data_IF_957570540670
#
_entry.id   IF_957570540670
#
_cell.length_a   1.000
_cell.length_b   1.000
_cell.length_c   1.000
_cell.angle_alpha   90.00
_cell.angle_beta   90.00
_cell.angle_gamma   90.00
#
_symmetry.space_group_name_H-M   'P 1'
#
loop_
_entity.id
_entity.type
_entity.pdbx_description
1 polymer ?
#
# COMPACT_ATOMS: atom_id res chain seq x y z
N UNK A 1 -81.31 -11.22 -12.33
CA UNK A 1 -81.20 -10.56 -14.22
C UNK A 1 -80.72 -9.21 -13.26
N UNK A 2 -80.01 -8.74 -12.95
CA UNK A 2 -79.31 -7.31 -13.20
C UNK A 2 -77.84 -7.84 -13.31
N UNK A 3 -77.07 -6.75 -14.01
CA UNK A 3 -75.55 -7.03 -14.01
C UNK A 3 -75.15 -5.44 -13.48
N UNK A 4 -74.02 -5.79 -12.36
CA UNK A 4 -73.80 -4.84 -12.26
C UNK A 4 -72.12 -4.67 -12.63
N UNK A 5 -72.01 -3.06 -13.56
CA UNK A 5 -70.87 -3.29 -13.72
C UNK A 5 -69.77 -2.87 -12.84
N UNK A 6 -68.67 -3.28 -12.23
CA UNK A 6 -67.67 -3.01 -11.53
C UNK A 6 -67.03 -1.91 -12.86
N UNK A 7 -66.79 -0.46 -12.32
CA UNK A 7 -65.70 -0.35 -12.99
C UNK A 7 -64.00 0.00 -12.05
N UNK A 8 -63.22 -0.68 -12.97
CA UNK A 8 -62.05 -0.75 -12.43
C UNK A 8 -61.02 0.85 -12.35
N UNK A 9 -60.93 1.43 -11.30
CA UNK A 9 -60.18 2.59 -10.96
C UNK A 9 -58.99 2.29 -11.15
N UNK A 10 -57.67 2.38 -12.10
CA UNK A 10 -56.35 1.91 -12.53
C UNK A 10 -56.06 3.57 -11.90
N UNK A 11 -55.33 3.38 -10.40
CA UNK A 11 -54.29 4.50 -10.11
C UNK A 11 -53.07 4.41 -10.97
N UNK A 12 -52.45 5.02 -11.69
CA UNK A 12 -51.16 4.96 -11.69
C UNK A 12 -50.29 6.26 -10.79
N UNK A 13 -49.63 4.91 -10.16
CA UNK A 13 -48.65 5.21 -9.31
C UNK A 13 -47.37 5.50 -10.29
N UNK A 14 -47.29 7.36 -10.41
CA UNK A 14 -46.05 7.17 -11.44
C UNK A 14 -44.83 7.18 -10.01
N UNK A 15 -43.82 6.60 -9.94
CA UNK A 15 -43.36 6.25 -9.83
C UNK A 15 -41.68 7.17 -9.76
N UNK A 16 -41.46 8.23 -9.30
CA UNK A 16 -40.22 9.38 -9.45
C UNK A 16 -38.98 8.29 -9.06
N UNK A 17 -38.28 7.68 -9.59
CA UNK A 17 -36.97 7.47 -9.32
C UNK A 17 -35.91 8.78 -8.94
N UNK A 18 -36.01 9.00 -8.13
CA UNK A 18 -34.55 10.15 -7.78
C UNK A 18 -33.40 8.90 -7.90
N UNK A 19 -32.55 8.62 -9.08
CA UNK A 19 -31.31 8.38 -9.31
C UNK A 19 -30.24 9.06 -8.40
N UNK A 20 -30.25 8.42 -7.63
CA UNK A 20 -28.37 8.56 -6.97
C UNK A 20 -27.75 8.15 -7.75
N UNK A 21 -27.46 10.04 -8.20
CA UNK A 21 -25.81 9.19 -9.15
C UNK A 21 -24.96 9.90 -8.09
N UNK A 22 -24.43 8.84 -7.22
CA UNK A 22 -23.15 8.35 -6.35
C UNK A 22 -22.58 7.13 -6.42
N UNK A 23 -22.42 6.87 -7.40
CA UNK A 23 -21.28 5.21 -7.11
C UNK A 23 -19.98 5.74 -7.44
N UNK A 24 -19.13 6.45 -6.95
CA UNK A 24 -17.46 6.28 -7.87
C UNK A 24 -17.39 5.24 -7.96
N UNK A 25 -16.74 4.80 -9.09
CA UNK A 25 -16.50 3.85 -9.95
C UNK A 25 -14.75 3.52 -9.07
N UNK A 26 -15.05 2.28 -8.32
CA UNK A 26 -13.57 2.06 -7.58
C UNK A 26 -12.44 1.73 -8.95
N UNK A 27 -10.97 2.44 -8.16
CA UNK A 27 -9.75 2.84 -9.34
C UNK A 27 -10.06 1.96 -10.74
N UNK A 28 -10.17 1.92 -11.90
CA UNK A 28 -10.07 1.04 -13.37
C UNK A 28 -8.43 0.71 -13.23
N UNK A 29 -7.80 -0.18 -12.83
CA UNK A 29 -6.26 -0.30 -13.31
C UNK A 29 -5.84 -0.70 -14.69
N UNK A 30 -6.70 0.17 -15.85
CA UNK A 30 -6.07 -0.39 -17.08
C UNK A 30 -5.53 1.19 -17.64
N UNK A 31 -5.80 2.65 -16.24
CA UNK A 31 -5.07 3.39 -16.32
C UNK A 31 -3.50 3.48 -15.67
N UNK A 32 -3.25 2.59 -14.54
CA UNK A 32 -2.26 2.10 -14.36
C UNK A 32 -0.92 1.69 -14.96
N UNK A 33 -1.04 1.22 -16.41
CA UNK A 33 -0.11 0.88 -17.57
C UNK A 33 0.46 2.39 -18.04
N UNK A 34 -0.22 3.77 -17.87
CA UNK A 34 0.25 4.77 -18.57
C UNK A 34 1.43 5.63 -18.04
N UNK A 35 2.13 6.64 -18.28
CA UNK A 35 2.83 7.02 -17.61
C UNK A 35 1.95 8.14 -16.93
N UNK A 36 1.99 8.58 -15.63
CA UNK A 36 0.53 9.35 -15.58
C UNK A 36 0.70 11.29 -15.28
N UNK A 37 1.99 11.64 -15.70
CA UNK A 37 2.58 12.45 -16.04
C UNK A 37 1.39 13.96 -17.04
N UNK A 38 0.78 13.59 -17.41
CA UNK A 38 0.09 14.62 -18.63
C UNK A 38 -1.23 15.05 -17.89
N UNK A 39 -1.97 14.83 -17.10
CA UNK A 39 -3.31 14.65 -16.87
C UNK A 39 -3.42 15.61 -16.15
N UNK A 40 -2.90 16.36 -14.70
CA UNK A 40 -2.64 16.70 -13.92
C UNK A 40 -2.17 18.48 -13.78
N UNK A 41 -2.08 19.00 -14.82
CA UNK A 41 -1.91 20.48 -15.21
C UNK A 41 -3.16 20.92 -15.77
N UNK A 42 -3.90 20.59 -15.70
CA UNK A 42 -5.32 21.42 -16.12
C UNK A 42 -6.56 21.55 -15.25
N UNK A 43 -6.34 21.16 -13.99
CA UNK A 43 -7.42 21.56 -12.95
C UNK A 43 -7.08 22.62 -11.76
N UNK A 44 -6.16 23.04 -11.72
CA UNK A 44 -5.33 23.66 -10.92
C UNK A 44 -4.96 24.94 -10.93
N UNK A 45 -5.97 26.11 -12.20
CA UNK A 45 -6.07 27.34 -11.95
C UNK A 45 -7.18 28.60 -11.34
N UNK A 46 -6.84 28.78 -9.57
CA UNK A 46 -7.49 29.30 -9.03
C UNK A 46 -7.73 29.00 -7.46
N UNK A 47 -6.84 29.64 -7.16
CA UNK A 47 -6.49 29.78 -5.15
C UNK A 47 -5.80 30.85 -5.02
N UNK A 48 -6.31 32.03 -4.47
CA UNK A 48 -5.54 33.34 -4.26
C UNK A 48 -4.51 32.90 -3.27
N UNK A 49 -3.42 33.56 -4.17
CA UNK A 49 -2.14 33.96 -3.36
C UNK A 49 -2.19 35.28 -2.49
N UNK A 50 -1.81 34.66 -0.88
CA UNK A 50 -1.73 35.68 0.26
C UNK A 50 -0.14 35.28 0.61
N UNK A 51 0.70 36.11 0.33
CA UNK A 51 2.14 36.27 0.48
C UNK A 51 1.73 36.56 1.83
N UNK A 52 2.79 36.74 2.37
CA UNK A 52 3.54 37.29 3.61
C UNK A 52 4.81 36.21 3.97
N UNK A 53 5.81 36.53 3.65
CA UNK A 53 7.16 35.62 4.04
C UNK A 53 8.03 37.08 4.63
N UNK A 54 8.35 36.50 5.89
CA UNK A 54 9.90 37.38 6.48
C UNK A 54 10.91 36.75 6.08
N UNK A 55 11.95 37.32 5.44
CA UNK A 55 12.91 36.90 4.79
C UNK A 55 14.13 37.02 6.10
N UNK A 56 14.19 36.29 6.99
CA UNK A 56 15.66 35.78 7.60
C UNK A 56 15.20 34.86 8.81
N UNK A 57 15.33 33.78 8.56
CA UNK A 57 15.90 32.78 9.91
C UNK A 57 16.72 31.28 8.94
N UNK A 58 17.45 31.40 8.04
CA UNK A 58 18.41 29.68 7.82
C UNK A 58 18.46 28.77 9.31
N UNK A 59 17.28 28.42 9.88
CA UNK A 59 17.45 27.39 10.54
C UNK A 59 16.37 25.80 9.81
N UNK A 60 17.34 25.43 9.27
CA UNK A 60 16.93 23.96 9.78
C UNK A 60 16.09 23.60 10.52
N UNK A 61 14.68 23.80 10.05
CA UNK A 61 13.37 23.41 10.73
C UNK A 61 13.41 21.38 10.88
N UNK A 62 14.13 20.98 11.63
CA UNK A 62 14.01 19.91 11.91
C UNK A 62 12.70 19.43 12.30
N UNK A 63 12.04 18.41 11.59
CA UNK A 63 10.81 18.39 11.83
C UNK A 63 10.84 17.30 12.80
N UNK A 64 10.24 17.47 14.36
CA UNK A 64 10.16 16.32 15.13
C UNK A 64 9.42 15.03 15.16
N UNK A 65 10.12 14.39 14.76
CA UNK A 65 9.45 13.04 14.74
C UNK A 65 8.35 11.67 15.14
N UNK A 66 7.95 11.73 15.20
CA UNK A 66 6.68 11.07 16.52
C UNK A 66 7.20 10.04 16.24
N UNK A 67 7.08 8.70 17.26
CA UNK A 67 7.63 7.56 17.23
C UNK A 67 6.16 6.43 15.87
N UNK A 68 5.58 5.68 15.11
CA UNK A 68 5.30 5.29 14.49
C UNK A 68 4.57 5.85 13.29
N UNK A 69 5.45 6.97 12.74
CA UNK A 69 5.11 7.75 11.48
C UNK A 69 5.13 6.77 10.20
N UNK A 70 5.78 5.50 10.60
CA UNK A 70 5.33 4.69 9.09
C UNK A 70 3.71 4.13 9.50
N UNK A 71 3.27 4.02 10.81
CA UNK A 71 2.02 3.69 10.65
C UNK A 71 1.15 3.81 9.98
N UNK A 72 0.46 3.79 9.30
CA UNK A 72 -0.44 3.91 8.35
C UNK A 72 -2.68 4.17 9.06
N UNK A 73 -3.25 5.44 8.93
CA UNK A 73 -4.80 5.28 9.29
C UNK A 73 -5.60 4.18 8.32
N UNK A 74 -5.89 3.04 8.42
CA UNK A 74 -6.24 2.07 7.98
C UNK A 74 -7.94 2.40 7.46
N UNK A 75 -8.16 2.03 6.55
CA UNK A 75 -9.48 1.91 5.94
C UNK A 75 -10.57 1.28 6.78
N UNK A 76 -11.60 2.22 7.49
CA UNK A 76 -12.81 1.78 7.99
C UNK A 76 -13.83 0.55 7.59
N UNK A 77 -13.71 0.14 8.58
CA UNK A 77 -14.82 -1.27 8.45
C UNK A 77 -13.81 -2.49 7.70
N UNK A 78 -12.90 -2.30 7.55
CA UNK A 78 -12.03 -3.46 7.32
C UNK A 78 -11.80 -4.11 8.27
N UNK A 79 -11.61 -5.69 8.39
CA UNK A 79 -10.95 -6.72 9.69
C UNK A 79 -9.40 -5.82 9.71
N UNK A 80 -8.85 -6.04 10.47
CA UNK A 80 -7.62 -5.69 10.98
C UNK A 80 -6.57 -6.24 12.63
N UNK A 81 -6.07 -7.13 12.87
CA UNK A 81 -5.16 -7.66 13.81
C UNK A 81 -4.35 -6.70 13.81
N UNK A 82 -3.24 -5.66 14.91
CA UNK A 82 -2.15 -5.56 14.58
C UNK A 82 -1.00 -6.49 14.97
N UNK A 83 -0.52 -6.81 14.75
CA UNK A 83 1.02 -7.56 15.08
C UNK A 83 2.31 -6.99 14.96
N UNK A 84 2.88 -6.56 16.10
CA UNK A 84 3.98 -5.89 16.20
C UNK A 84 5.09 -6.42 16.41
N UNK A 85 6.05 -6.74 14.90
CA UNK A 85 7.51 -7.53 15.45
C UNK A 85 8.90 -7.19 15.27
N UNK A 86 9.61 -6.93 15.51
CA UNK A 86 10.59 -6.69 16.35
C UNK A 86 11.15 -5.57 14.65
N UNK A 87 10.89 -5.94 13.47
CA UNK A 87 11.29 -5.01 12.14
C UNK A 87 10.16 -4.77 11.65
N UNK A 88 9.13 -4.60 11.88
CA UNK A 88 7.72 -4.39 11.68
C UNK A 88 6.43 -4.35 12.22
N UNK A 89 5.75 -3.95 11.69
CA UNK A 89 4.81 -4.00 12.24
C UNK A 89 3.73 -3.94 10.83
N UNK A 90 2.43 -5.31 11.25
CA UNK A 90 1.53 -5.51 9.84
C UNK A 90 -0.02 -5.65 10.88
N UNK A 91 -1.04 -5.11 10.07
CA UNK A 91 -2.40 -4.94 10.16
C UNK A 91 -2.97 -6.57 9.64
N UNK A 92 -3.04 -7.67 9.79
CA UNK A 92 -3.33 -8.74 9.01
C UNK A 92 -4.95 -8.86 8.84
N UNK A 93 -5.31 -9.16 8.00
CA UNK A 93 -6.77 -9.80 7.62
C UNK A 93 -7.33 -10.72 7.45
N UNK A 94 -8.22 -11.32 8.42
CA UNK A 94 -7.94 -12.55 8.17
C UNK A 94 -9.13 -13.34 7.24
N UNK A 95 -10.34 -12.17 6.42
CA UNK A 95 -10.65 -12.62 5.39
C UNK A 95 -9.90 -12.71 4.26
N UNK A 96 -9.31 -11.66 4.32
CA UNK A 96 -8.30 -12.55 2.92
C UNK A 96 -7.09 -12.66 3.15
N UNK A 97 -6.85 -13.34 4.21
CA UNK A 97 -5.52 -14.40 4.41
C UNK A 97 -4.43 -13.96 4.30
N UNK A 98 -4.22 -12.28 4.31
CA UNK A 98 -3.34 -11.75 3.97
C UNK A 98 -2.78 -9.91 4.92
N UNK A 99 -1.62 -9.51 4.96
CA UNK A 99 -1.52 -8.60 5.72
C UNK A 99 -2.60 -7.60 4.65
N UNK A 100 -3.23 -6.49 5.52
CA UNK A 100 -4.08 -5.05 4.98
C UNK A 100 -2.57 -4.40 4.52
N UNK A 101 -1.66 -3.86 5.36
CA UNK A 101 -0.69 -3.25 5.51
C UNK A 101 0.94 -3.87 6.47
N UNK A 102 2.03 -3.60 5.75
CA UNK A 102 3.17 -4.36 6.90
C UNK A 102 4.18 -2.94 6.62
N UNK A 103 4.34 -2.23 7.23
CA UNK A 103 5.44 -0.79 7.78
C UNK A 103 6.12 -1.02 8.98
N UNK A 104 7.55 -0.48 8.15
CA UNK A 104 8.23 -0.20 8.80
C UNK A 104 9.39 0.85 8.68
N UNK A 105 10.53 1.25 9.70
CA UNK A 105 10.83 2.36 9.80
C UNK A 105 12.62 1.85 9.29
N UNK A 106 13.05 1.85 7.98
CA UNK A 106 14.20 1.19 7.41
C UNK A 106 15.42 2.24 7.47
N UNK A 107 16.49 2.13 8.29
CA UNK A 107 17.79 2.93 8.92
C UNK A 107 18.50 1.77 7.78
N UNK A 108 19.89 2.86 7.33
CA UNK A 108 21.01 2.31 7.14
C UNK A 108 21.38 1.50 7.98
N UNK A 109 21.32 1.10 9.54
CA UNK A 109 21.82 0.32 10.44
C UNK A 109 21.29 -1.33 9.92
N UNK A 110 20.22 -1.21 9.29
CA UNK A 110 18.94 -2.20 9.13
C UNK A 110 19.71 -3.06 7.90
N UNK A 111 20.28 -2.78 6.94
CA UNK A 111 20.23 -3.06 5.90
C UNK A 111 21.82 -4.28 5.86
N UNK A 112 22.37 -4.20 7.56
CA UNK A 112 23.83 -4.71 7.33
C UNK A 112 23.28 -5.28 9.02
N UNK A 113 24.11 -6.31 9.52
CA UNK A 113 24.45 -6.97 10.15
C UNK A 113 24.81 -8.92 10.61
N UNK A 114 24.58 -9.33 11.28
CA UNK A 114 25.37 -10.37 11.88
C UNK A 114 24.00 -11.49 11.41
N UNK A 115 22.88 -10.69 11.13
CA UNK A 115 21.63 -11.53 10.70
C UNK A 115 21.87 -12.78 9.40
N UNK A 116 21.75 -13.74 9.74
CA UNK A 116 21.51 -14.77 8.18
C UNK A 116 20.01 -15.26 7.67
N UNK A 117 20.21 -15.34 6.46
CA UNK A 117 18.63 -15.83 5.70
C UNK A 117 19.25 -16.94 5.77
N UNK A 118 20.33 -17.78 5.88
CA UNK A 118 20.65 -19.52 5.79
C UNK A 118 19.74 -20.20 6.60
N UNK A 119 19.31 -21.13 6.18
CA UNK A 119 18.55 -22.19 6.93
C UNK A 119 17.23 -21.46 7.55
N UNK A 120 16.28 -20.52 7.40
CA UNK A 120 15.33 -19.35 7.65
C UNK A 120 14.03 -19.96 6.85
N UNK A 121 13.39 -20.85 7.36
CA UNK A 121 11.77 -21.12 5.99
C UNK A 121 10.82 -20.00 6.42
N UNK A 122 9.35 -19.82 5.92
CA UNK A 122 8.32 -19.31 5.97
C UNK A 122 7.60 -20.38 6.96
N UNK A 123 7.02 -19.93 8.01
CA UNK A 123 6.58 -20.33 9.25
C UNK A 123 5.22 -19.78 9.17
N UNK A 124 4.24 -20.39 9.97
CA UNK A 124 2.53 -20.13 10.35
C UNK A 124 3.19 -19.26 11.34
N UNK A 125 2.23 -18.18 11.32
CA UNK A 125 2.40 -16.95 12.44
C UNK A 125 0.90 -17.82 13.48
N UNK A 126 1.37 -17.68 14.81
CA UNK A 126 0.45 -18.66 16.23
C UNK A 126 -0.31 -17.42 16.32
N UNK A 127 0.18 -16.05 16.43
CA UNK A 127 -0.10 -15.07 17.07
C UNK A 127 -1.79 -14.66 16.27
N UNK A 128 -2.18 -15.68 15.04
CA UNK A 128 -3.51 -15.39 14.57
C UNK A 128 -4.61 -16.66 14.70
N UNK A 129 -5.59 -15.89 14.85
CA UNK A 129 -6.82 -17.31 15.10
C UNK A 129 -6.65 -18.19 13.81
N UNK A 130 -7.42 -19.90 13.73
CA UNK A 130 -7.59 -20.34 12.75
C UNK A 130 -8.73 -19.86 11.83
N UNK A 131 -8.38 -20.44 10.88
CA UNK A 131 -7.69 -20.90 9.83
C UNK A 131 -6.52 -20.10 9.53
N UNK A 132 -5.47 -20.75 9.78
CA UNK A 132 -3.65 -20.07 9.48
C UNK A 132 -3.37 -20.45 8.41
N UNK A 133 -2.72 -19.48 7.76
CA UNK A 133 -2.00 -19.74 6.48
C UNK A 133 -0.45 -20.45 6.60
N UNK A 134 -0.46 -21.56 5.84
CA UNK A 134 0.79 -22.10 6.11
C UNK A 134 1.45 -22.30 4.29
N UNK A 135 2.82 -22.67 4.42
CA UNK A 135 3.65 -22.85 3.09
C UNK A 135 2.82 -24.34 1.79
N UNK A 136 2.20 -24.53 2.51
CA UNK A 136 1.30 -25.63 1.67
C UNK A 136 0.22 -24.96 1.13
N UNK A 137 -0.65 -23.94 1.13
CA UNK A 137 -1.21 -23.04 0.55
C UNK A 137 -0.30 -22.57 -0.87
N UNK A 138 0.73 -22.30 -1.03
CA UNK A 138 1.33 -21.58 -1.91
C UNK A 138 1.55 -22.78 -2.84
N UNK A 139 1.77 -24.31 -2.40
CA UNK A 139 2.60 -25.43 -3.28
C UNK A 139 1.64 -25.63 -4.61
N UNK A 140 2.23 -25.17 -5.25
CA UNK A 140 1.71 -25.75 -6.89
C UNK A 140 0.88 -24.27 -7.31
N UNK A 141 0.84 -23.62 -6.51
CA UNK A 141 -0.47 -22.73 -6.44
C UNK A 141 -0.09 -21.69 -7.96
N UNK A 142 1.30 -21.31 -8.71
CA UNK A 142 2.08 -20.65 -9.38
C UNK A 142 2.05 -19.28 -8.54
N UNK A 143 1.93 -18.71 -7.70
CA UNK A 143 2.18 -17.99 -7.12
C UNK A 143 3.77 -18.37 -6.09
N UNK A 144 4.45 -17.31 -5.96
CA UNK A 144 5.38 -17.22 -4.73
C UNK A 144 4.83 -16.36 -3.44
N UNK A 145 5.98 -17.03 -2.01
CA UNK A 145 5.19 -16.29 -1.25
C UNK A 145 6.63 -15.12 -1.52
N UNK A 146 5.57 -14.32 -1.56
CA UNK A 146 5.85 -12.47 -1.79
C UNK A 146 6.15 -11.80 -0.24
N UNK A 147 7.28 -11.65 0.02
CA UNK A 147 7.28 -10.37 1.08
C UNK A 147 6.79 -9.11 1.18
N UNK A 148 6.37 -8.88 2.27
CA UNK A 148 5.87 -7.42 2.52
C UNK A 148 7.35 -6.64 3.12
N UNK A 149 7.23 -6.71 3.96
CA UNK A 149 8.47 -6.63 4.73
C UNK A 149 9.98 -7.73 3.87
N UNK A 150 11.01 -7.03 3.44
CA UNK A 150 11.70 -7.97 3.29
C UNK A 150 12.77 -8.57 4.23
N UNK A 151 13.31 -9.70 3.85
CA UNK A 151 14.07 -10.07 4.65
C UNK A 151 15.58 -9.46 5.28
N UNK A 152 15.92 -8.81 3.77
CA UNK A 152 16.93 -7.76 3.55
C UNK A 152 17.02 -6.75 3.98
N UNK A 153 16.04 -6.05 4.71
CA UNK A 153 15.88 -5.31 5.58
C UNK A 153 16.08 -5.35 7.07
N UNK A 154 16.53 -6.43 7.52
CA UNK A 154 16.34 -7.40 8.79
C UNK A 154 17.77 -8.06 8.78
N UNK A 155 18.81 -7.19 8.34
CA UNK A 155 20.29 -7.98 8.82
C UNK A 155 20.76 -7.82 10.16
N UNK A 156 20.08 -6.54 10.53
CA UNK A 156 20.90 -6.08 12.15
C UNK A 156 20.13 -6.86 13.16
N UNK A 157 18.99 -8.12 13.18
CA UNK A 157 18.51 -8.87 14.35
C UNK A 157 18.12 -10.05 13.66
N UNK A 158 18.41 -11.46 14.08
CA UNK A 158 18.02 -12.48 13.66
C UNK A 158 16.89 -12.66 13.77
N UNK A 159 16.30 -12.43 15.26
CA UNK A 159 14.51 -12.65 15.38
C UNK A 159 13.46 -11.61 14.24
N UNK A 160 14.50 -10.53 13.78
CA UNK A 160 13.64 -9.46 13.27
C UNK A 160 13.65 -10.70 11.88
N UNK A 161 14.91 -10.83 11.18
CA UNK A 161 14.93 -11.80 9.93
C UNK A 161 14.20 -12.78 10.35
N UNK A 162 14.08 -13.63 11.07
CA UNK A 162 12.95 -15.08 11.17
C UNK A 162 11.49 -14.45 11.41
N UNK A 163 11.26 -13.22 12.00
CA UNK A 163 10.23 -12.83 12.01
C UNK A 163 9.39 -12.43 10.68
N UNK A 164 10.36 -11.91 9.69
CA UNK A 164 10.24 -11.36 8.31
C UNK A 164 9.68 -12.35 7.37
N UNK A 165 9.75 -14.08 7.62
CA UNK A 165 9.29 -15.18 7.08
C UNK A 165 7.84 -15.80 7.83
N UNK A 166 7.10 -14.76 8.97
CA UNK A 166 5.76 -15.10 9.24
C UNK A 166 4.85 -15.26 8.10
N UNK A 167 4.10 -15.93 8.11
CA UNK A 167 2.80 -16.04 6.68
C UNK A 167 2.39 -14.94 6.56
N UNK A 168 1.94 -13.99 7.68
CA UNK A 168 1.25 -12.54 8.19
C UNK A 168 2.03 -11.71 7.63
N UNK A 169 2.90 -11.73 6.69
CA UNK A 169 4.13 -11.06 6.34
C UNK A 169 4.25 -10.86 4.58
N UNK A 170 3.41 -12.40 4.40
CA UNK A 170 3.50 -12.60 2.87
C UNK A 170 1.99 -12.31 2.03
N UNK A 171 2.11 -12.48 1.02
CA UNK A 171 1.11 -12.50 0.21
C UNK A 171 1.34 -13.09 -0.98
N UNK A 172 0.04 -13.83 -2.07
CA UNK A 172 0.78 -14.62 -3.51
C UNK A 172 1.22 -13.69 -4.07
N UNK A 173 2.31 -13.57 -4.68
CA UNK A 173 3.14 -12.66 -5.51
C UNK A 173 3.46 -13.87 -7.06
N UNK A 174 3.29 -13.08 -8.05
CA UNK A 174 3.44 -13.46 -9.21
C UNK A 174 4.73 -13.05 -9.76
N UNK A 175 5.63 -14.84 -9.69
CA UNK A 175 7.11 -15.07 -9.28
C UNK A 175 8.05 -13.71 -10.72
N UNK A 176 7.43 -13.34 -11.57
CA UNK A 176 8.29 -12.36 -12.55
C UNK A 176 8.00 -11.01 -11.68
N UNK A 177 7.33 -10.59 -11.18
CA UNK A 177 7.08 -9.79 -10.23
C UNK A 177 8.15 -9.62 -8.95
N UNK A 178 8.06 -10.63 -8.17
CA UNK A 178 8.80 -10.73 -7.16
C UNK A 178 10.22 -10.78 -7.26
N UNK A 179 10.70 -11.35 -7.80
CA UNK A 179 11.89 -11.60 -8.10
C UNK A 179 12.48 -10.26 -9.38
N UNK A 180 11.89 -9.48 -9.66
CA UNK A 180 12.00 -8.03 -10.63
C UNK A 180 11.43 -7.18 -10.17
N UNK A 181 10.20 -6.77 -10.55
CA UNK A 181 10.40 -5.20 -10.59
C UNK A 181 10.23 -4.88 -8.83
N UNK A 182 9.25 -5.80 -7.76
CA UNK A 182 9.40 -5.58 -6.55
C UNK A 182 10.83 -5.79 -5.67
N UNK A 183 11.70 -6.67 -6.10
CA UNK A 183 12.73 -6.88 -5.38
C UNK A 183 13.73 -5.62 -5.97
N UNK A 184 13.32 -5.36 -6.95
CA UNK A 184 14.09 -3.83 -7.36
C UNK A 184 13.78 -2.02 -7.10
N UNK A 185 12.49 -2.10 -6.65
CA UNK A 185 12.01 -1.28 -5.56
C UNK A 185 12.63 -1.39 -4.26
N UNK A 186 12.46 -2.88 -3.68
CA UNK A 186 13.14 -3.16 -2.35
C UNK A 186 14.88 -2.75 -2.09
N UNK A 187 15.43 -2.89 -3.41
CA UNK A 187 16.78 -2.78 -3.42
C UNK A 187 16.97 -0.88 -3.42
N UNK A 188 15.88 -0.50 -3.99
CA UNK A 188 16.01 0.92 -4.42
C UNK A 188 15.59 1.64 -2.61
N UNK A 189 14.60 1.13 -2.12
CA UNK A 189 14.93 1.34 -1.12
C UNK A 189 15.98 1.52 0.27
N UNK A 190 16.63 0.31 -0.03
CA UNK A 190 17.65 0.07 0.73
C UNK A 190 18.77 1.61 0.03
N UNK A 191 18.92 1.69 -0.53
CA UNK A 191 19.91 2.55 -1.69
C UNK A 191 19.26 3.95 -0.89
N UNK A 192 18.22 4.20 -0.76
CA UNK A 192 17.87 5.80 -0.21
C UNK A 192 17.74 5.49 1.33
N UNK A 193 18.17 4.27 2.28
CA UNK A 193 18.24 4.37 3.84
C UNK A 193 19.48 4.37 3.97
N UNK A 194 20.78 3.97 3.19
CA UNK A 194 21.65 4.26 3.21
C UNK A 194 22.46 5.59 3.23
N UNK A 195 21.96 6.11 1.98
CA UNK A 195 21.87 7.77 1.55
C UNK A 195 21.79 8.88 2.38
N UNK A 196 20.20 8.31 2.92
CA UNK A 196 19.56 9.83 3.43
C UNK A 196 19.54 8.96 4.76
N UNK A 197 20.21 7.99 5.22
CA UNK A 197 20.23 7.25 6.76
C UNK A 197 19.15 6.69 7.48
N UNK A 198 17.94 7.28 6.79
CA UNK A 198 16.41 6.28 6.80
C UNK A 198 15.68 6.62 6.11
N UNK A 199 14.50 5.55 6.05
CA UNK A 199 13.26 6.10 5.12
C UNK A 199 12.02 4.96 6.16
N UNK A 200 10.72 5.61 6.07
CA UNK A 200 9.77 5.14 6.42
C UNK A 200 8.80 4.39 5.05
N UNK A 201 8.25 3.21 5.24
CA UNK A 201 7.83 2.39 4.21
C UNK A 201 6.52 1.53 4.92
N UNK A 202 5.51 1.87 4.14
CA UNK A 202 4.08 1.08 4.11
C UNK A 202 4.00 0.35 2.98
N UNK A 203 3.55 -0.73 2.71
CA UNK A 203 3.22 -1.37 1.75
C UNK A 203 2.42 -2.76 1.68
N UNK A 204 1.37 -2.88 1.10
CA UNK A 204 1.02 -4.34 0.68
C UNK A 204 -0.37 -4.59 -0.43
N UNK A 205 -1.08 -5.31 -0.01
CA UNK A 205 -2.04 -5.98 -1.52
C UNK A 205 -2.79 -5.17 -1.92
N UNK A 206 -3.52 -4.80 -3.01
CA UNK A 206 -4.63 -4.07 -3.46
C UNK A 206 -5.63 -5.41 -4.33
N UNK A 207 -6.86 -4.81 -3.42
CA UNK A 207 -8.07 -5.78 -3.64
C UNK A 207 -9.01 -4.74 -4.41
N UNK A 208 -9.00 -4.96 -5.92
CA UNK A 208 -9.81 -4.18 -6.86
C UNK A 208 -11.38 -4.43 -7.26
N UNK A 209 -11.30 -6.20 -7.48
CA UNK A 209 -12.52 -6.90 -7.62
C UNK A 209 -13.52 -7.16 -6.75
N UNK A 210 -14.90 -7.74 -6.88
CA UNK A 210 -15.71 -8.22 -5.70
C UNK A 210 -15.31 -9.58 -5.13
N UNK A 211 -14.45 -10.09 -6.60
CA UNK A 211 -14.30 -11.44 -6.19
C UNK A 211 -12.76 -11.71 -6.87
N UNK A 212 -12.10 -12.68 -5.70
CA UNK A 212 -10.46 -12.79 -5.76
C UNK A 212 -10.37 -14.39 -6.14
N UNK A 213 -9.47 -14.36 -6.61
CA UNK A 213 -8.58 -16.07 -6.83
C UNK A 213 -7.91 -16.36 -5.71
N UNK A 214 -8.34 -17.04 -4.90
CA UNK A 214 -7.37 -17.88 -4.23
C UNK A 214 -6.64 -18.90 -4.52
N UNK A 215 -5.71 -19.26 -3.65
CA UNK A 215 -4.95 -20.54 -3.66
C UNK A 215 -5.26 -21.19 -1.99
N UNK A 216 -4.71 -22.37 -1.81
CA UNK A 216 -4.36 -23.79 -0.96
C UNK A 216 -5.84 -24.09 -0.15
N UNK A 217 -5.51 -24.68 0.76
CA UNK A 217 -6.58 -25.12 1.65
C UNK A 217 -7.27 -24.33 2.25
N UNK A 218 -6.36 -22.95 2.90
CA UNK A 218 -6.82 -22.33 3.41
C UNK A 218 -7.54 -20.51 3.03
N UNK A 219 -7.89 -20.96 1.51
CA UNK A 219 -8.06 -19.74 0.57
C UNK A 219 -7.47 -18.34 0.54
N UNK A 220 -6.48 -18.55 0.40
CA UNK A 220 -5.38 -17.21 0.59
C UNK A 220 -5.61 -16.67 -0.52
N UNK A 221 -6.56 -15.45 -0.18
CA UNK A 221 -6.42 -14.43 -1.45
C UNK A 221 -5.38 -13.89 -2.26
N UNK A 222 -5.52 -13.50 -3.63
CA UNK A 222 -4.55 -13.28 -4.80
C UNK A 222 -5.21 -11.76 -4.75
N UNK A 223 -4.28 -11.38 -4.51
CA UNK A 223 -4.26 -9.77 -5.03
C UNK A 223 -3.50 -9.29 -5.94
N UNK A 224 -4.90 -8.26 -7.04
CA UNK A 224 -5.06 -7.50 -8.32
C UNK A 224 -3.61 -6.94 -8.16
N UNK A 225 -3.08 -6.22 -7.17
CA UNK A 225 -1.66 -5.12 -7.08
C UNK A 225 -1.26 -5.19 -6.37
N UNK A 226 0.35 -4.80 -5.71
CA UNK A 226 0.43 -3.99 -4.84
C UNK A 226 0.90 -2.95 -4.22
N UNK A 227 0.85 -1.90 -3.18
CA UNK A 227 1.52 -1.03 -3.39
C UNK A 227 2.72 -0.74 -2.73
N UNK A 228 3.65 0.18 -2.45
CA UNK A 228 4.67 0.85 -1.55
C UNK A 228 4.95 2.14 -1.87
N UNK A 229 4.56 2.92 -0.44
CA UNK A 229 4.54 4.08 -0.37
C UNK A 229 5.90 4.45 0.93
N UNK A 230 7.05 5.47 0.35
CA UNK A 230 8.02 5.63 0.98
C UNK A 230 8.47 6.90 1.34
N UNK A 231 8.36 7.12 2.33
CA UNK A 231 8.89 8.66 2.94
C UNK A 231 10.26 9.03 3.56
N UNK A 232 11.00 9.61 3.62
CA UNK A 232 12.44 10.54 3.84
C UNK A 232 11.99 11.80 4.37
N UNK A 233 12.96 11.95 5.56
CA UNK A 233 12.60 13.27 6.27
C UNK A 233 14.17 14.16 5.85
N UNK A 234 15.19 13.60 5.56
CA UNK A 234 16.40 14.09 5.63
C UNK A 234 16.28 15.07 4.79
N UNK A 235 16.88 16.44 4.66
CA UNK A 235 17.15 17.49 3.69
C UNK A 235 15.73 18.11 3.80
N UNK A 236 14.92 17.94 2.81
CA UNK A 236 13.51 18.43 2.50
C UNK A 236 12.78 16.86 2.71
N UNK A 237 11.67 16.99 2.70
CA UNK A 237 10.96 15.69 3.32
C UNK A 237 9.93 15.80 1.85
N UNK A 238 10.37 14.28 1.23
CA UNK A 238 9.84 13.87 -0.02
C UNK A 238 8.51 12.06 0.49
N UNK A 239 8.07 12.14 -0.40
CA UNK A 239 7.21 10.82 -0.58
C UNK A 239 7.12 10.51 -1.82
N UNK A 240 6.88 8.99 -2.15
CA UNK A 240 6.98 8.53 -3.30
C UNK A 240 6.05 7.07 -3.05
N UNK A 241 5.46 6.96 -4.10
CA UNK A 241 4.67 5.94 -4.02
C UNK A 241 4.92 4.71 -5.17
N UNK A 242 4.28 3.86 -5.39
CA UNK A 242 4.86 2.87 -6.24
C UNK A 242 3.25 1.77 -6.80
N UNK A 243 2.63 1.61 -7.40
CA UNK A 243 1.83 0.47 -7.56
C UNK A 243 2.00 -0.30 -9.20
N UNK A 244 2.00 -1.71 -8.18
CA UNK A 244 2.68 -2.73 -8.84
C UNK A 244 1.45 -3.79 -9.64
N UNK A 245 0.60 -4.10 -10.48
CA UNK A 245 -0.08 -5.07 -11.06
C UNK A 245 0.34 -6.58 -10.78
N UNK A 246 0.20 -7.37 -10.02
CA UNK A 246 0.20 -8.65 -9.67
C UNK A 246 0.80 -9.35 -11.16
N UNK A 247 1.04 -8.86 -11.70
CA UNK A 247 1.70 -9.75 -13.24
C UNK A 247 3.07 -9.53 -13.70
N UNK A 248 2.88 -10.13 -14.38
CA UNK A 248 5.18 -10.09 -14.77
C UNK A 248 5.40 -8.43 -15.43
N UNK A 249 6.39 -8.12 -14.59
CA UNK A 249 6.79 -6.25 -14.93
C UNK A 249 7.54 -6.82 -16.56
N UNK A 250 8.10 -7.68 -16.81
CA UNK A 250 9.34 -7.79 -18.00
C UNK A 250 9.13 -6.45 -19.22
N UNK A 251 10.05 -5.92 -19.13
CA UNK A 251 9.82 -5.48 -20.05
C UNK A 251 9.82 -3.44 -19.77
N UNK A 252 9.75 -3.33 -17.84
CA UNK A 252 9.47 -2.21 -18.24
C UNK A 252 10.58 -2.03 -16.39
N UNK A 253 10.18 -0.60 -16.30
CA UNK A 253 11.22 0.07 -15.65
C UNK A 253 10.48 0.77 -14.33
N UNK A 254 10.70 0.62 -13.06
CA UNK A 254 10.40 1.28 -11.59
C UNK A 254 9.68 2.41 -11.94
N UNK A 255 10.44 3.10 -12.92
CA UNK A 255 9.72 4.65 -13.06
C UNK A 255 8.75 4.53 -13.51
N UNK A 256 7.74 3.39 -14.32
CA UNK A 256 6.52 3.34 -14.79
C UNK A 256 5.90 3.16 -13.90
N UNK A 257 5.73 2.64 -13.05
CA UNK A 257 4.95 2.42 -11.58
C UNK A 257 5.12 3.48 -10.46
N UNK A 258 5.97 4.43 -10.86
CA UNK A 258 5.85 5.72 -9.47
C UNK A 258 4.38 6.18 -9.67
N UNK A 259 3.63 6.69 -8.52
CA UNK A 259 2.87 7.56 -8.24
C UNK A 259 3.16 8.55 -6.73
N UNK A 260 2.34 9.45 -6.69
CA UNK A 260 1.96 10.01 -5.82
C UNK A 260 1.06 9.35 -4.40
N UNK A 261 1.85 9.63 -3.37
CA UNK A 261 1.01 9.03 -2.10
C UNK A 261 -0.35 9.70 -2.21
N UNK A 262 -1.00 10.40 -2.54
CA UNK A 262 -2.44 10.68 -2.72
C UNK A 262 -3.20 9.50 -3.79
N UNK A 263 -2.71 9.63 -4.87
CA UNK A 263 -3.15 8.49 -5.57
C UNK A 263 -2.95 6.97 -5.53
N UNK A 264 -1.91 6.65 -3.99
CA UNK A 264 -1.95 5.40 -3.71
C UNK A 264 -3.12 5.27 -2.82
N UNK A 265 -3.63 6.55 -2.17
CA UNK A 265 -4.45 6.84 -0.74
C UNK A 265 -5.62 6.99 -1.52
N UNK A 266 -6.13 7.26 -2.69
CA UNK A 266 -7.74 7.09 -3.25
C UNK A 266 -7.60 5.76 -3.57
N UNK A 267 -6.80 4.90 -4.27
CA UNK A 267 -6.91 3.30 -4.40
C UNK A 267 -6.86 2.77 -3.13
N UNK A 268 -6.28 2.99 -2.05
CA UNK A 268 -5.99 1.98 -0.82
C UNK A 268 -7.15 2.36 0.28
N UNK A 269 -8.00 3.52 -0.03
CA UNK A 269 -8.18 4.26 0.97
C UNK A 269 -7.81 4.46 2.36
N UNK A 270 -6.10 4.36 2.29
CA UNK A 270 -5.91 4.51 3.73
C UNK A 270 -4.94 5.97 3.66
N UNK A 271 -5.03 6.12 4.57
CA UNK A 271 -4.16 7.50 4.89
C UNK A 271 -2.91 7.59 5.31
N UNK A 272 -1.39 7.61 4.81
CA UNK A 272 -0.24 7.32 5.25
C UNK A 272 0.68 8.45 5.91
N UNK A 273 1.42 8.57 6.59
CA UNK A 273 2.20 9.58 7.13
C UNK A 273 1.61 10.37 8.27
N UNK A 274 0.12 10.45 8.24
CA UNK A 274 -0.67 11.06 8.90
C UNK A 274 -0.52 12.33 10.26
N UNK A 275 0.96 11.66 10.54
CA UNK A 275 1.21 12.31 11.84
C UNK A 275 2.15 13.66 11.52
N UNK A 276 2.73 13.43 9.98
CA UNK A 276 3.09 14.55 9.91
C UNK A 276 1.97 16.38 9.97
N UNK A 277 2.76 17.72 9.96
CA UNK A 277 1.93 18.52 9.91
C UNK A 277 1.44 18.54 8.59
N UNK A 278 0.12 18.98 8.67
CA UNK A 278 -0.53 18.74 7.06
C UNK A 278 -0.13 19.51 6.59
N UNK A 279 0.69 20.82 6.66
CA UNK A 279 1.31 21.62 5.76
C UNK A 279 2.41 20.74 4.21
N UNK A 280 3.28 19.82 5.59
CA UNK A 280 4.15 19.54 4.70
C UNK A 280 3.75 17.94 4.31
N UNK A 281 2.65 17.37 4.80
CA UNK A 281 1.70 16.14 4.04
C UNK A 281 1.33 16.29 2.51
N UNK A 282 0.38 18.02 2.64
CA UNK A 282 0.28 17.86 1.86
C UNK A 282 0.93 18.77 0.43
N UNK A 283 2.25 18.87 0.69
CA UNK A 283 3.33 19.23 -0.49
C UNK A 283 4.26 17.97 -0.72
N UNK A 284 4.08 16.98 -0.03
CA UNK A 284 4.82 15.69 -0.70
C UNK A 284 4.04 14.69 -0.79
N UNK A 285 2.77 14.76 -0.95
CA UNK A 285 2.15 13.78 -1.54
C UNK A 285 1.17 13.63 -2.48
N UNK A 286 1.05 15.05 -2.85
CA UNK A 286 0.72 15.34 -4.33
C UNK A 286 2.01 15.53 -5.39
N UNK A 287 3.08 15.08 -5.49
CA UNK A 287 4.04 14.58 -5.84
C UNK A 287 5.36 13.64 -5.96
N UNK A 288 5.28 13.21 -7.02
CA UNK A 288 6.20 12.21 -6.80
C UNK A 288 6.92 11.80 -8.08
N UNK A 289 8.34 12.81 -8.17
CA UNK A 289 9.31 12.19 -8.86
C UNK A 289 10.89 11.89 -8.65
N UNK A 290 10.84 10.25 -8.60
CA UNK A 290 11.99 9.53 -8.65
C UNK A 290 13.17 10.32 -8.86
N UNK A 291 13.21 10.93 -9.54
CA UNK A 291 14.66 12.16 -10.12
C UNK A 291 14.80 13.15 -8.82
N UNK A 292 13.70 12.96 -8.23
CA UNK A 292 14.34 13.67 -6.60
C UNK A 292 14.67 13.04 -5.75
N UNK A 293 15.12 12.18 -6.01
CA UNK A 293 15.48 10.88 -4.82
C UNK A 293 16.98 10.60 -5.63
N UNK A 294 17.73 11.42 -6.28
CA UNK A 294 19.02 10.99 -6.72
C UNK A 294 19.94 12.02 -6.75
#
# INVERSE_FOLDING_TARGET
MKHIFLKTIILSLSLVAVACQGEKRRGDLSTLDKPFVESYNNERADAPNTSDEDPNTNQRKTVKVKQGLEIPIGKANVPSLLLYREGYTTSYNADTRTPNWVAWHLTAAHTNGPAKRKGITFQVDEDIPEPRVDTYDYMRSGYDRGHMCPAADNHWSQRAMEQSFLMTNVCPQNPALNSGLWNSIENQCRTWAEEYGDVYIVCGPIYLNQKHKTIGKNKVQVPEAFFKVILRLKDEPKAIGFICRNVSAKGHKKTDYVNTVDEVERITGMDFFSQLPDNIERQIEGKADIKDWN
#
